data_IF_638682325247
#
_entry.id   IF_638682325247
#
_cell.length_a   1.000
_cell.length_b   1.000
_cell.length_c   1.000
_cell.angle_alpha   90.00
_cell.angle_beta   90.00
_cell.angle_gamma   90.00
#
_symmetry.space_group_name_H-M   'P 1'
#
loop_
_entity.id
_entity.type
_entity.pdbx_description
1 polymer ?
#
# COMPACT_ATOMS: atom_id res chain seq x y z
N UNK A 1 -28.07 -3.26 -2.26
CA UNK A 1 -27.57 -2.95 -0.95
C UNK A 1 -25.85 -3.12 -1.47
N UNK A 2 -25.18 -1.91 -1.12
CA UNK A 2 -23.59 -2.25 -1.60
C UNK A 2 -23.13 -3.44 -0.50
N UNK A 3 -21.90 -4.00 -0.73
CA UNK A 3 -21.59 -5.14 0.36
C UNK A 3 -21.24 -4.21 1.44
N UNK A 4 -20.22 -4.58 2.39
CA UNK A 4 -19.98 -4.00 3.49
C UNK A 4 -18.29 -3.61 3.02
N UNK A 5 -17.31 -4.50 2.19
CA UNK A 5 -16.46 -4.53 1.34
C UNK A 5 -16.36 -3.03 0.36
N UNK A 6 -17.58 -2.84 -0.10
CA UNK A 6 -17.58 -2.04 -1.02
C UNK A 6 -17.91 -0.77 -0.08
N UNK A 7 -18.40 -0.64 1.04
CA UNK A 7 -18.37 0.66 1.48
C UNK A 7 -17.43 0.72 2.46
N UNK A 8 -16.51 0.10 2.85
CA UNK A 8 -14.60 0.63 2.98
C UNK A 8 -14.18 0.91 2.30
N UNK A 9 -14.20 0.42 0.99
CA UNK A 9 -13.44 0.80 -0.35
C UNK A 9 -13.86 1.93 -1.00
N UNK A 10 -15.26 2.56 -0.83
CA UNK A 10 -15.82 3.72 -1.20
C UNK A 10 -15.34 4.88 -0.23
N UNK A 11 -15.58 4.95 1.42
CA UNK A 11 -14.59 5.58 1.92
C UNK A 11 -13.13 5.43 1.97
N UNK A 12 -12.54 4.53 1.64
CA UNK A 12 -10.86 4.78 1.10
C UNK A 12 -10.72 5.66 -0.60
N UNK A 13 -11.05 5.67 -1.07
CA UNK A 13 -11.71 6.29 -2.58
C UNK A 13 -12.11 7.92 -1.97
N UNK A 14 -12.88 8.16 -1.50
CA UNK A 14 -13.08 9.35 -0.80
C UNK A 14 -12.78 10.34 -0.08
N UNK A 15 -11.53 9.41 0.85
CA UNK A 15 -11.11 9.72 2.16
C UNK A 15 -11.50 10.40 2.80
N UNK A 16 -12.82 9.86 3.29
CA UNK A 16 -13.39 9.62 4.41
C UNK A 16 -13.13 9.07 5.73
N UNK A 17 -12.05 9.56 6.23
CA UNK A 17 -11.28 9.34 7.65
C UNK A 17 -12.76 8.40 8.57
N UNK A 18 -13.49 9.63 8.69
CA UNK A 18 -14.30 9.20 10.06
C UNK A 18 -15.00 8.43 9.82
N UNK A 19 -15.69 8.20 8.33
CA UNK A 19 -16.46 7.27 8.29
C UNK A 19 -16.09 5.79 7.63
N UNK A 20 -14.30 5.73 7.36
CA UNK A 20 -13.83 4.36 7.26
C UNK A 20 -13.25 4.12 8.71
N UNK A 21 -12.85 4.70 9.82
CA UNK A 21 -12.96 4.67 11.30
C UNK A 21 -13.79 4.27 11.90
N UNK A 22 -15.16 4.77 11.53
CA UNK A 22 -16.76 3.50 11.89
C UNK A 22 -16.72 2.50 11.22
N UNK A 23 -16.54 2.37 10.16
CA UNK A 23 -16.56 0.82 9.55
C UNK A 23 -15.85 0.03 10.05
N UNK A 24 -14.69 0.53 10.40
CA UNK A 24 -13.22 -0.16 10.99
C UNK A 24 -14.14 -0.79 12.38
N UNK A 25 -14.73 -0.31 13.32
CA UNK A 25 -15.28 -0.07 14.55
C UNK A 25 -16.51 -1.54 14.24
N UNK A 26 -17.21 -0.86 13.33
CA UNK A 26 -18.68 -1.38 13.50
C UNK A 26 -18.39 -3.35 12.96
N UNK A 27 -16.96 -3.41 12.36
CA UNK A 27 -16.91 -4.70 11.52
C UNK A 27 -15.21 -5.60 12.69
N UNK A 28 -15.34 -4.70 13.14
CA UNK A 28 -14.56 -5.22 14.78
C UNK A 28 -12.58 -5.28 14.11
N UNK A 29 -12.30 -5.05 12.67
CA UNK A 29 -10.93 -5.09 12.11
C UNK A 29 -9.88 -4.73 13.39
N UNK A 30 -10.45 -3.83 14.24
CA UNK A 30 -9.16 -3.54 14.81
C UNK A 30 -9.03 -4.46 15.79
N UNK A 31 -9.37 -5.51 15.94
CA UNK A 31 -9.31 -6.95 16.59
C UNK A 31 -9.22 -8.29 16.28
N UNK A 32 -8.90 -7.86 14.50
CA UNK A 32 -8.05 -8.47 13.32
C UNK A 32 -6.75 -8.60 13.00
N UNK A 33 -6.92 -10.00 12.88
CA UNK A 33 -5.44 -9.68 11.48
C UNK A 33 -5.59 -8.88 10.35
N UNK A 34 -4.76 -8.31 9.43
CA UNK A 34 -4.91 -8.28 8.34
C UNK A 34 -4.90 -9.64 6.99
N UNK A 35 -5.93 -9.08 6.28
CA UNK A 35 -7.38 -9.88 5.42
C UNK A 35 -6.34 -9.62 4.29
N UNK A 36 -5.90 -10.60 3.59
CA UNK A 36 -5.18 -10.60 2.05
C UNK A 36 -5.95 -11.31 0.97
N UNK A 37 -7.32 -12.33 1.63
CA UNK A 37 -7.68 -12.61 0.40
C UNK A 37 -9.02 -12.28 0.29
N UNK A 38 -9.75 -12.58 -1.17
CA UNK A 38 -11.49 -11.95 -1.48
C UNK A 38 -12.07 -12.40 0.08
N UNK A 39 -12.77 -11.58 0.76
CA UNK A 39 -13.55 -11.97 1.74
C UNK A 39 -14.98 -11.53 0.84
N UNK A 40 -16.53 -12.55 0.82
CA UNK A 40 -17.35 -12.56 0.30
C UNK A 40 -18.40 -12.06 1.32
N UNK A 41 -17.76 -12.06 2.51
CA UNK A 41 -18.68 -11.04 3.69
C UNK A 41 -17.96 -10.09 4.25
N UNK A 42 -16.93 -10.47 4.52
CA UNK A 42 -15.68 -9.48 5.47
C UNK A 42 -15.05 -8.37 5.09
N UNK A 43 -14.02 -7.94 5.33
CA UNK A 43 -13.58 -6.33 5.29
C UNK A 43 -13.05 -6.60 3.38
N UNK A 44 -12.55 -5.88 3.05
CA UNK A 44 -12.14 -5.93 1.86
C UNK A 44 -10.29 -6.28 2.19
N UNK A 45 -9.45 -6.56 1.87
CA UNK A 45 -8.10 -7.09 1.78
C UNK A 45 -7.20 -5.67 2.30
N UNK A 46 -6.33 -5.97 3.33
CA UNK A 46 -5.34 -4.45 3.66
C UNK A 46 -4.96 -3.91 2.56
N UNK A 47 -4.07 -5.09 1.53
CA UNK A 47 -3.55 -3.88 0.06
C UNK A 47 -4.17 -3.64 -0.70
N UNK A 48 -5.55 -4.23 -1.01
CA UNK A 48 -6.60 -3.05 -1.59
C UNK A 48 -7.17 -2.07 -1.28
N UNK A 49 -7.22 -1.86 0.14
CA UNK A 49 -7.48 -0.95 1.04
C UNK A 49 -6.42 0.57 0.62
N UNK A 50 -5.05 -0.19 0.70
CA UNK A 50 -3.83 0.26 0.51
C UNK A 50 -3.75 0.63 -0.86
N UNK A 51 -3.69 0.24 -1.50
CA UNK A 51 -3.58 0.45 -3.07
C UNK A 51 -4.78 1.16 -3.28
N UNK A 52 -6.12 1.70 -2.95
CA UNK A 52 -6.95 2.31 -3.29
C UNK A 52 -6.62 3.81 -2.67
N UNK A 53 -6.14 3.72 -1.75
CA UNK A 53 -5.93 5.09 -0.73
C UNK A 53 -4.49 5.79 -1.90
N UNK A 54 -3.55 5.23 -2.60
CA UNK A 54 -2.80 5.83 -2.80
C UNK A 54 -3.34 5.55 -4.26
N UNK A 55 -3.89 5.51 -4.94
CA UNK A 55 -4.51 5.78 -5.92
C UNK A 55 -5.18 7.39 -6.03
N UNK A 56 -5.93 7.62 -5.20
CA UNK A 56 -6.28 9.00 -4.74
C UNK A 56 -6.26 9.79 -3.62
N UNK A 57 -4.78 9.39 -3.37
CA UNK A 57 -3.81 10.37 -2.75
C UNK A 57 -3.59 10.63 -1.55
N UNK A 58 -4.97 9.86 -0.62
CA UNK A 58 -5.25 9.95 1.15
C UNK A 58 -4.19 9.50 1.77
N UNK A 59 -3.28 10.44 2.02
CA UNK A 59 -2.02 10.24 2.95
C UNK A 59 -2.63 9.76 4.39
N UNK A 60 -3.69 10.05 4.71
CA UNK A 60 -4.50 10.17 6.37
C UNK A 60 -5.18 8.53 5.98
N UNK A 61 -6.06 8.24 4.81
CA UNK A 61 -6.38 6.95 4.95
C UNK A 61 -5.35 5.95 5.14
N UNK A 62 -4.32 6.00 4.34
CA UNK A 62 -3.07 5.05 4.56
C UNK A 62 -2.74 4.99 5.85
N UNK A 63 -2.82 5.80 6.39
CA UNK A 63 -1.77 6.71 7.89
C UNK A 63 -2.98 5.53 9.13
N UNK A 64 -3.85 5.94 8.59
CA UNK A 64 -5.66 5.27 9.55
C UNK A 64 -5.50 3.54 9.65
N UNK A 65 -5.20 3.28 8.27
CA UNK A 65 -5.37 1.62 7.61
C UNK A 65 -3.59 0.97 8.41
N UNK A 66 -2.49 1.45 8.70
CA UNK A 66 -1.70 0.60 9.04
C UNK A 66 -1.64 0.99 10.90
N UNK A 67 -2.05 2.60 11.11
CA UNK A 67 -2.21 2.72 12.61
C UNK A 67 -3.41 1.53 12.94
N UNK A 68 -4.47 0.98 11.89
CA UNK A 68 -5.22 0.07 12.85
C UNK A 68 -4.82 -1.54 12.49
N UNK A 69 -4.00 -1.60 12.12
CA UNK A 69 -2.80 -3.10 11.79
C UNK A 69 -1.44 -3.16 12.63
N UNK A 70 -1.42 -1.87 13.56
CA UNK A 70 -0.43 -1.73 14.33
C UNK A 70 0.06 -2.86 14.69
N UNK A 71 1.67 -3.24 14.76
CA UNK A 71 1.94 -4.97 15.53
C UNK A 71 1.79 -6.18 14.70
N UNK A 72 0.95 -5.85 13.98
CA UNK A 72 0.30 -7.37 13.33
C UNK A 72 1.12 -7.33 11.75
N UNK A 73 1.73 -6.76 11.34
CA UNK A 73 2.83 -7.19 10.16
C UNK A 73 2.37 -6.99 8.73
N UNK A 74 1.14 -5.68 8.45
CA UNK A 74 1.36 -5.67 7.06
C UNK A 74 2.12 -5.85 6.32
N UNK A 75 2.28 -7.09 5.13
CA UNK A 75 2.85 -7.44 3.94
C UNK A 75 2.24 -6.96 3.00
N UNK A 76 3.04 -5.08 2.18
CA UNK A 76 2.79 -5.41 0.61
C UNK A 76 2.75 -6.36 -0.44
N UNK A 77 2.01 -6.08 -0.96
CA UNK A 77 2.01 -7.07 -2.67
C UNK A 77 2.09 -6.07 -3.34
N UNK A 78 2.33 -6.88 -4.95
CA UNK A 78 2.84 -5.80 -6.31
C UNK A 78 1.70 -5.08 -5.99
N UNK A 79 -0.10 -5.11 -5.78
CA UNK A 79 -1.07 -4.19 -5.95
C UNK A 79 -0.31 -2.73 -5.34
N UNK A 80 0.24 -2.96 -4.12
CA UNK A 80 0.25 -1.49 -3.39
C UNK A 80 1.87 -0.91 -4.14
N UNK A 81 2.64 -1.76 -4.43
CA UNK A 81 3.65 -1.41 -5.44
C UNK A 81 3.38 -0.55 -6.76
N UNK A 82 2.07 -1.57 -7.25
CA UNK A 82 2.03 -1.04 -8.40
C UNK A 82 1.46 0.79 -8.60
N UNK A 83 0.37 0.96 -7.17
CA UNK A 83 -0.68 1.70 -6.73
C UNK A 83 0.30 2.95 -6.54
N UNK A 84 2.08 3.27 -5.92
CA UNK A 84 3.07 3.72 -5.82
C UNK A 84 3.62 4.37 -7.28
N UNK A 85 3.64 3.24 -8.26
CA UNK A 85 4.81 3.68 -9.94
C UNK A 85 3.54 4.46 -10.17
N UNK A 86 2.24 4.15 -10.34
CA UNK A 86 1.29 5.09 -11.35
C UNK A 86 0.71 6.13 -10.76
N UNK A 87 0.90 6.23 -8.95
CA UNK A 87 0.46 7.37 -8.83
C UNK A 87 1.47 7.33 -7.15
N UNK A 88 2.53 8.02 -7.78
CA UNK A 88 3.82 8.39 -6.85
C UNK A 88 3.58 9.37 -5.88
N UNK A 89 3.43 9.20 -4.32
CA UNK A 89 3.23 10.18 -3.51
C UNK A 89 4.30 9.86 -2.61
N UNK A 90 5.29 10.33 -2.34
CA UNK A 90 6.38 10.26 -1.37
C UNK A 90 6.06 10.06 -0.30
N UNK A 91 4.97 11.24 0.49
CA UNK A 91 4.80 11.29 1.89
C UNK A 91 3.73 9.91 2.37
N UNK A 92 2.99 9.34 1.43
CA UNK A 92 2.25 8.01 1.69
C UNK A 92 3.77 7.01 1.65
N UNK A 93 4.63 6.96 1.06
CA UNK A 93 5.65 6.25 0.44
C UNK A 93 6.53 6.29 1.94
N UNK A 94 7.22 7.25 2.37
CA UNK A 94 7.37 7.53 4.08
C UNK A 94 6.88 6.73 4.97
N UNK A 95 5.39 6.81 4.94
CA UNK A 95 4.91 6.53 5.59
C UNK A 95 4.84 4.38 5.78
N UNK A 96 4.82 4.32 4.33
CA UNK A 96 4.68 2.84 4.16
C UNK A 96 5.96 2.59 4.80
N UNK A 97 7.29 2.79 4.11
CA UNK A 97 8.78 3.08 4.61
C UNK A 97 8.79 2.64 5.98
N UNK A 98 8.59 3.94 6.96
CA UNK A 98 8.43 3.49 8.31
C UNK A 98 7.66 2.50 9.19
N UNK A 99 6.74 2.30 8.55
CA UNK A 99 5.98 1.07 8.68
C UNK A 99 6.52 -0.69 8.67
N UNK A 100 7.04 -0.34 7.52
CA UNK A 100 7.96 -1.91 6.96
C UNK A 100 8.97 -1.28 6.06
N UNK A 101 10.74 -1.42 6.21
CA UNK A 101 11.10 -0.63 5.38
C UNK A 101 11.48 -1.63 4.00
N UNK A 102 11.33 -3.12 4.01
CA UNK A 102 11.36 -4.19 2.53
C UNK A 102 10.37 -3.59 2.22
N UNK A 103 9.54 -2.83 1.78
CA UNK A 103 8.38 -1.70 0.46
C UNK A 103 9.71 -1.33 -0.25
N UNK A 104 10.90 -1.05 -0.02
CA UNK A 104 11.52 -0.41 -0.79
C UNK A 104 12.58 -1.61 -2.10
N UNK A 105 12.69 -2.48 -1.43
CA UNK A 105 13.10 -3.62 -1.54
C UNK A 105 12.23 -5.03 -2.38
N UNK A 106 11.13 -4.07 -2.68
CA UNK A 106 9.81 -5.41 -2.88
C UNK A 106 10.65 -5.98 -4.67
N UNK A 107 10.47 -7.10 -4.20
CA UNK A 107 11.01 -8.04 -6.45
C UNK A 107 9.75 -8.63 -6.47
N UNK A 108 9.40 -8.72 -7.16
CA UNK A 108 8.20 -9.47 -7.86
C UNK A 108 8.75 -10.76 -8.37
N UNK A 109 7.72 -12.37 -8.59
CA UNK A 109 8.19 -13.17 -8.39
C UNK A 109 9.48 -13.86 -9.85
N UNK A 110 8.99 -12.59 -10.71
CA UNK A 110 10.51 -13.18 -11.42
C UNK A 110 11.81 -13.12 -11.57
N UNK A 111 12.13 -12.58 -10.34
CA UNK A 111 13.62 -12.38 -9.89
C UNK A 111 14.26 -11.11 -10.60
N UNK A 112 13.49 -10.22 -11.79
CA UNK A 112 14.39 -9.43 -12.31
C UNK A 112 13.85 -7.78 -12.31
N UNK A 113 12.72 -8.23 -11.78
CA UNK A 113 11.48 -7.00 -11.27
C UNK A 113 11.15 -6.42 -10.19
N UNK A 114 12.48 -5.32 -9.48
CA UNK A 114 12.24 -4.80 -8.17
C UNK A 114 11.37 -3.50 -8.63
N UNK A 115 11.18 -2.96 -7.22
CA UNK A 115 10.32 -1.98 -7.12
C UNK A 115 11.51 -0.70 -7.81
N UNK A 116 12.70 -0.40 -7.94
CA UNK A 116 13.37 0.39 -8.38
C UNK A 116 13.69 0.31 -10.37
N UNK A 117 13.44 -1.22 -10.56
CA UNK A 117 13.90 -1.66 -12.17
C UNK A 117 12.39 -1.27 -12.61
N UNK A 118 11.19 -1.37 -12.05
CA UNK A 118 9.87 -1.11 -12.42
C UNK A 118 9.51 0.93 -12.53
N UNK A 119 10.16 1.12 -11.77
CA UNK A 119 10.17 3.13 -11.51
C UNK A 119 11.02 2.91 -13.01
N UNK A 120 12.34 2.39 -13.46
CA UNK A 120 12.79 3.01 -14.60
C UNK A 120 12.48 2.59 -15.97
N UNK A 121 11.11 1.84 -15.44
CA UNK A 121 10.16 1.92 -16.80
C UNK A 121 9.61 2.77 -17.48
N UNK A 122 9.10 4.10 -16.34
CA UNK A 122 8.18 4.81 -16.33
C UNK A 122 8.61 6.44 -16.85
N UNK A 123 7.46 7.12 -17.31
CA UNK A 123 7.78 8.15 -18.22
C UNK A 123 8.75 9.06 -16.97
N UNK A 124 10.32 9.70 -17.51
CA UNK A 124 11.01 10.35 -16.56
C UNK A 124 10.65 11.20 -15.86
N UNK A 125 9.54 12.04 -16.17
CA UNK A 125 9.38 13.13 -15.73
C UNK A 125 8.30 13.07 -14.46
N UNK A 126 7.57 11.92 -14.63
CA UNK A 126 6.51 11.53 -13.60
C UNK A 126 7.65 10.80 -12.42
N UNK A 127 8.42 9.97 -12.45
CA UNK A 127 8.94 9.19 -12.08
C UNK A 127 10.32 9.71 -11.29
N UNK A 128 10.92 10.42 -11.69
CA UNK A 128 12.17 10.90 -11.28
C UNK A 128 12.20 10.77 -9.48
N UNK A 129 11.07 11.54 -9.11
CA UNK A 129 10.99 11.56 -7.51
C UNK A 129 11.18 10.78 -6.99
N UNK A 130 10.32 9.74 -7.50
CA UNK A 130 10.22 8.35 -6.46
C UNK A 130 11.49 7.69 -7.20
N UNK A 131 12.03 7.83 -8.01
CA UNK A 131 13.63 7.12 -8.06
C UNK A 131 14.89 7.66 -7.19
N UNK A 132 14.82 8.71 -7.42
CA UNK A 132 15.74 9.34 -6.29
C UNK A 132 15.69 9.39 -4.86
N UNK A 133 14.21 8.70 -4.29
CA UNK A 133 14.00 8.08 -3.05
C UNK A 133 14.34 7.21 -3.02
N UNK A 134 14.02 6.60 -3.75
CA UNK A 134 14.02 4.77 -3.55
C UNK A 134 15.95 4.63 -3.41
N UNK A 135 16.33 5.20 -4.34
CA UNK A 135 18.02 5.39 -4.33
C UNK A 135 18.70 5.50 -2.83
N UNK A 136 18.18 6.67 -2.39
CA UNK A 136 18.10 7.61 -1.19
C UNK A 136 18.12 6.57 -0.20
N UNK A 137 17.09 5.18 -0.01
CA UNK A 137 16.95 4.38 0.71
C UNK A 137 17.06 3.18 0.46
N UNK A 138 18.54 2.78 0.13
CA UNK A 138 19.28 1.31 -0.50
C UNK A 138 17.88 0.30 -1.19
N UNK A 139 17.43 0.88 -2.00
CA UNK A 139 16.30 0.09 -2.79
C UNK A 139 17.24 -0.89 -3.35
N UNK A 140 16.64 -2.51 -3.76
CA UNK A 140 17.22 -3.09 -4.33
C UNK A 140 17.15 -3.26 -6.09
N UNK A 141 18.64 -2.58 -6.33
CA UNK A 141 18.86 -3.03 -7.47
C UNK A 141 18.79 -3.57 -8.84
N UNK A 142 19.14 -5.25 -8.06
CA UNK A 142 19.81 -5.98 -8.83
C UNK A 142 19.20 -7.13 -8.28
N UNK A 143 17.61 -7.88 -7.77
CA UNK A 143 17.15 -8.46 -7.29
C UNK A 143 17.41 -9.85 -6.92
N UNK A 144 17.04 -10.31 -6.05
CA UNK A 144 17.41 -11.44 -5.03
C UNK A 144 18.66 -10.92 -4.26
N UNK A 145 18.82 -12.04 -3.43
CA UNK A 145 19.68 -12.31 -2.05
C UNK A 145 20.69 -12.87 -2.66
N UNK A 146 20.94 -11.89 -2.30
CA UNK A 146 22.61 -11.94 -1.91
C UNK A 146 23.36 -13.26 -1.09
N UNK A 147 24.04 -14.10 -1.42
CA UNK A 147 24.20 -15.31 0.12
C UNK A 147 25.60 -14.49 1.26
#
# INVERSE_FOLDING_TARGET
MTSQSQKILDACTSGDVAALQQLFEANKIQNSGPVYGISASGPPSVNSMISTAITYGHVDVVSLILRTYSGRGVQFTGETIEALLYHPDLEILQILYEYDPSVVSYEWDSHTDTFITKACEQPPKKITPLLLWLIEHDADLEGGYFP
#
